data_IF_483052912680
#
_entry.id   IF_483052912680
#
_cell.length_a   1.000
_cell.length_b   1.000
_cell.length_c   1.000
_cell.angle_alpha   90.00
_cell.angle_beta   90.00
_cell.angle_gamma   90.00
#
_symmetry.space_group_name_H-M   'P 1'
#
loop_
_entity.id
_entity.type
_entity.pdbx_description
1 polymer ?
#
# COMPACT_ATOMS: atom_id res chain seq x y z
N UNK A 1 7.00 13.48 0.22
CA UNK A 1 5.89 12.13 -0.52
C UNK A 1 6.79 10.66 -0.36
N UNK A 2 6.25 10.28 0.85
CA UNK A 2 6.48 8.74 0.68
C UNK A 2 5.46 7.52 0.70
N UNK A 3 6.18 6.22 0.39
CA UNK A 3 5.50 4.88 0.31
C UNK A 3 5.03 4.75 1.86
N UNK A 4 3.69 4.55 1.63
CA UNK A 4 2.95 3.93 2.83
C UNK A 4 2.34 2.75 2.56
N UNK A 5 2.82 1.84 4.06
CA UNK A 5 2.23 0.40 3.89
C UNK A 5 0.96 0.19 5.03
N UNK A 6 -0.03 -0.54 4.71
CA UNK A 6 -0.75 -0.71 5.33
C UNK A 6 -0.80 -2.30 5.43
N UNK A 7 -0.96 -2.80 6.70
CA UNK A 7 -0.60 -4.01 7.04
C UNK A 7 -2.32 -4.57 7.32
N UNK A 8 -3.01 -5.35 6.60
CA UNK A 8 -3.91 -5.98 6.40
C UNK A 8 -4.28 -7.24 7.32
N UNK A 9 -3.34 -8.06 7.38
CA UNK A 9 -3.24 -9.35 7.97
C UNK A 9 -1.81 -9.81 7.81
N UNK A 10 -1.66 -10.89 8.79
CA UNK A 10 -0.22 -11.59 8.23
C UNK A 10 0.25 -12.50 6.78
N UNK A 11 -1.15 -11.97 6.15
CA UNK A 11 -0.39 -12.63 4.37
C UNK A 11 -0.38 -11.16 3.74
N UNK A 12 -1.38 -10.17 4.25
CA UNK A 12 -1.95 -9.08 2.82
C UNK A 12 -1.04 -7.58 3.39
N UNK A 13 -0.74 -7.06 2.40
CA UNK A 13 0.17 -5.95 2.72
C UNK A 13 -0.16 -5.22 1.72
N UNK A 14 -1.01 -3.62 1.75
CA UNK A 14 -1.53 -2.48 0.41
C UNK A 14 -0.05 -1.78 0.69
N UNK A 15 0.69 -1.52 -1.18
CA UNK A 15 1.57 -0.34 -0.68
C UNK A 15 1.30 0.08 -1.32
N UNK A 16 0.84 1.40 -0.99
CA UNK A 16 0.65 3.12 -1.81
C UNK A 16 1.71 4.14 -2.02
N UNK A 17 1.38 5.14 -2.71
CA UNK A 17 2.11 6.29 -2.66
C UNK A 17 1.01 7.43 -2.10
N UNK A 18 1.06 8.10 -1.36
CA UNK A 18 0.23 9.30 -0.82
C UNK A 18 0.83 10.60 -1.34
N UNK A 19 -0.05 11.32 -2.48
CA UNK A 19 0.04 12.42 -3.03
C UNK A 19 -1.12 13.35 -3.07
N UNK A 20 -1.09 14.84 -3.07
CA UNK A 20 -2.04 15.61 -3.05
C UNK A 20 -3.40 15.18 -3.74
N UNK A 21 -3.43 14.48 -4.40
CA UNK A 21 -4.75 14.31 -5.22
C UNK A 21 -5.06 13.08 -4.46
N UNK A 22 -4.50 12.15 -3.57
CA UNK A 22 -5.12 11.04 -3.05
C UNK A 22 -4.02 9.72 -2.80
N UNK A 23 -4.42 8.72 -2.65
CA UNK A 23 -3.90 7.16 -2.62
C UNK A 23 -3.70 7.55 -4.35
N UNK A 24 -1.79 7.00 -4.83
CA UNK A 24 -1.76 6.75 -5.88
C UNK A 24 -0.76 5.23 -6.05
N UNK A 25 -0.59 4.38 -7.33
CA UNK A 25 0.25 3.28 -6.97
C UNK A 25 -0.11 2.64 -6.10
N UNK A 26 -1.18 1.94 -6.06
CA UNK A 26 -1.83 1.09 -4.96
C UNK A 26 -1.13 -0.51 -5.62
N UNK A 27 -0.51 -1.19 -5.13
CA UNK A 27 -0.16 -2.60 -5.37
C UNK A 27 -0.51 -3.59 -3.82
N UNK A 28 -1.21 -4.54 -4.07
CA UNK A 28 -1.60 -5.59 -3.58
C UNK A 28 -0.91 -6.70 -3.25
N UNK A 29 0.31 -6.71 -2.79
CA UNK A 29 1.03 -8.19 -2.47
C UNK A 29 0.64 -9.10 -1.43
N UNK A 30 0.01 -9.97 -2.32
CA UNK A 30 -0.40 -11.40 -1.36
C UNK A 30 1.37 -12.00 -1.33
N UNK A 31 1.39 -12.70 -0.03
CA UNK A 31 2.33 -13.36 0.51
C UNK A 31 2.22 -14.81 0.36
N UNK A 32 2.36 -15.37 -0.37
CA UNK A 32 1.68 -16.90 -0.12
C UNK A 32 3.12 -17.73 -0.28
#
# INVERSE_FOLDING_TARGET
>A
MGQHSIRVNDQWRICFRWTKAGAEDISITDYH
#
